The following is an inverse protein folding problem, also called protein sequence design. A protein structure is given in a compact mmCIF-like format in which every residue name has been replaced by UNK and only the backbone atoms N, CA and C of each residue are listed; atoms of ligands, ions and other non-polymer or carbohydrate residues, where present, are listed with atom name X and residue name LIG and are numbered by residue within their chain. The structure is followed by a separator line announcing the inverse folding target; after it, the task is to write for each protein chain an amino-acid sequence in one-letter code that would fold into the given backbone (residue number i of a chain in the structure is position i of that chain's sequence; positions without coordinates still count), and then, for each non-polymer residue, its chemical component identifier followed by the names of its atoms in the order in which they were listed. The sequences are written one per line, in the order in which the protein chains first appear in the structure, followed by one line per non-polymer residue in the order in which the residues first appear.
data_IF_817192335469
#
_entry.id   IF_817192335469
#
_cell.length_a   1.000
_cell.length_b   1.000
_cell.length_c   1.000
_cell.angle_alpha   90.00
_cell.angle_beta   90.00
_cell.angle_gamma   90.00
#
_symmetry.space_group_name_H-M   'P 1'
#
loop_
_entity.id
_entity.type
_entity.pdbx_description
1 polymer ?
#
# COMPACT_ATOMS: atom_id res chain seq x y z
N UNK A 1 21.28 55.24 36.82
CA UNK A 1 21.06 54.29 36.76
C UNK A 1 19.55 53.64 36.87
N UNK A 2 19.03 53.47 35.51
CA UNK A 2 17.59 52.78 35.41
C UNK A 2 17.45 52.65 34.04
N UNK A 3 17.89 51.35 33.17
CA UNK A 3 17.36 51.02 32.30
C UNK A 3 16.12 50.16 32.00
N UNK A 4 15.55 50.68 31.24
CA UNK A 4 13.90 50.09 31.18
C UNK A 4 14.12 49.69 29.08
N UNK A 5 14.37 47.65 29.37
CA UNK A 5 14.63 47.19 28.27
C UNK A 5 13.24 47.03 27.63
N UNK A 6 12.82 47.25 26.37
CA UNK A 6 11.91 47.07 25.46
C UNK A 6 11.98 45.59 25.32
N UNK A 7 11.24 44.87 25.87
CA UNK A 7 10.83 43.64 25.17
C UNK A 7 9.91 43.79 23.82
N UNK A 8 10.27 43.31 22.84
CA UNK A 8 9.52 42.93 21.59
C UNK A 8 8.98 41.97 21.73
N UNK A 9 7.79 41.80 21.71
CA UNK A 9 7.13 40.35 21.64
C UNK A 9 6.20 40.77 20.04
N UNK A 10 7.08 39.73 19.40
CA UNK A 10 7.13 39.28 17.86
C UNK A 10 5.37 37.94 17.90
N UNK A 11 3.97 39.21 18.00
CA UNK A 11 2.96 38.02 17.42
C UNK A 11 3.13 37.14 16.19
N UNK A 12 3.42 36.14 16.24
CA UNK A 12 3.36 35.56 14.95
C UNK A 12 2.06 35.06 14.71
N UNK A 13 1.31 36.10 14.37
CA UNK A 13 -0.22 35.67 13.35
C UNK A 13 -0.47 34.64 12.80
N UNK A 14 -1.22 33.58 13.35
CA UNK A 14 -1.45 32.19 12.89
C UNK A 14 -2.36 32.81 11.63
N UNK A 15 -1.84 33.35 10.05
CA UNK A 15 -3.08 33.40 9.27
C UNK A 15 -4.27 32.23 8.47
N UNK A 16 -5.03 31.95 9.10
CA UNK A 16 -5.71 30.86 7.72
C UNK A 16 -5.76 29.99 7.34
N UNK A 17 -6.80 29.11 7.84
CA UNK A 17 -7.49 28.20 6.97
C UNK A 17 -7.79 28.08 6.03
N UNK A 18 -6.94 28.48 4.87
CA UNK A 18 -7.48 28.18 3.33
C UNK A 18 -8.25 26.87 3.08
N UNK A 19 -9.20 27.23 3.50
CA UNK A 19 -10.60 26.25 2.64
C UNK A 19 -10.39 26.61 1.41
N UNK A 20 -10.09 25.45 0.57
CA UNK A 20 -9.78 26.26 -1.29
C UNK A 20 -10.15 24.45 -1.81
N UNK A 21 -11.63 24.73 -1.94
CA UNK A 21 -12.09 23.42 -2.68
C UNK A 21 -11.49 23.17 -4.14
N UNK A 22 -10.79 22.58 -3.90
CA UNK A 22 -10.11 22.13 -5.49
C UNK A 22 -11.20 20.80 -5.97
N UNK A 23 -11.99 21.16 -6.29
CA UNK A 23 -12.94 20.14 -7.05
C UNK A 23 -12.64 19.72 -8.82
N UNK A 24 -11.57 19.04 -8.76
CA UNK A 24 -10.69 18.24 -9.94
C UNK A 24 -11.98 17.31 -10.35
N UNK A 25 -12.91 18.31 -11.18
CA UNK A 25 -13.99 17.36 -11.71
C UNK A 25 -13.32 16.20 -12.98
N UNK A 26 -12.69 15.36 -12.89
CA UNK A 26 -12.29 13.94 -13.81
C UNK A 26 -13.51 13.47 -14.27
N UNK A 27 -14.47 13.27 -15.25
CA UNK A 27 -15.33 12.62 -15.98
C UNK A 27 -15.02 11.67 -15.94
N UNK A 28 -14.59 10.42 -15.63
CA UNK A 28 -14.76 8.98 -16.63
C UNK A 28 -15.71 8.05 -15.73
N UNK A 29 -16.53 7.69 -16.65
CA UNK A 29 -17.75 7.22 -15.39
C UNK A 29 -17.60 5.24 -15.13
N UNK A 30 -17.48 5.56 -13.83
CA UNK A 30 -17.61 4.28 -13.20
C UNK A 30 -19.44 4.35 -12.52
N UNK A 31 -20.29 3.65 -12.75
CA UNK A 31 -21.70 4.08 -12.13
C UNK A 31 -21.33 4.36 -10.49
N UNK A 32 -21.92 5.16 -9.90
CA UNK A 32 -22.08 5.53 -8.28
C UNK A 32 -22.28 4.10 -7.71
N UNK A 33 -21.63 4.01 -7.06
CA UNK A 33 -21.90 2.68 -6.03
C UNK A 33 -23.25 3.04 -5.61
N UNK A 34 -24.19 2.07 -5.30
CA UNK A 34 -25.42 2.29 -5.52
C UNK A 34 -25.79 2.28 -3.87
N UNK A 35 -26.50 3.42 -3.36
CA UNK A 35 -26.89 3.57 -1.96
C UNK A 35 -26.96 2.36 -0.81
N UNK A 36 -27.47 1.71 -1.58
CA UNK A 36 -28.14 -0.28 -1.46
C UNK A 36 -26.38 -0.98 -0.61
N UNK A 37 -25.25 -0.13 -1.05
CA UNK A 37 -23.88 -0.54 -0.81
C UNK A 37 -23.11 0.23 0.33
N UNK A 38 -23.81 1.13 1.13
CA UNK A 38 -23.68 2.45 1.59
C UNK A 38 -23.51 1.64 3.07
N UNK A 39 -24.57 1.28 3.45
CA UNK A 39 -25.04 0.42 4.99
C UNK A 39 -24.24 -1.01 5.20
N UNK A 40 -23.53 -1.59 4.21
CA UNK A 40 -23.03 -2.83 4.31
C UNK A 40 -21.56 -2.39 4.39
N UNK A 41 -20.98 -1.16 4.02
CA UNK A 41 -19.73 -0.60 4.13
C UNK A 41 -19.32 0.29 5.16
N UNK A 42 -18.93 0.19 6.23
CA UNK A 42 -18.72 1.50 6.89
C UNK A 42 -17.93 2.58 6.48
N UNK A 43 -17.65 3.23 6.63
CA UNK A 43 -16.86 4.61 6.01
C UNK A 43 -16.73 5.09 4.29
N UNK A 44 -17.69 4.25 3.64
CA UNK A 44 -17.54 4.76 2.09
C UNK A 44 -18.26 6.20 2.35
N UNK A 45 -16.99 7.02 0.88
CA UNK A 45 -17.29 8.70 1.09
C UNK A 45 -17.22 8.71 -0.41
N UNK A 46 -18.51 9.64 -0.83
CA UNK A 46 -18.29 10.13 -1.86
C UNK A 46 -17.18 11.66 -2.27
N UNK A 47 -17.59 12.60 -0.93
CA UNK A 47 -16.89 13.64 -0.71
C UNK A 47 -17.10 13.42 1.16
N UNK A 48 -15.43 14.77 1.75
CA UNK A 48 -15.66 14.79 2.89
C UNK A 48 -16.51 14.97 3.79
N UNK A 49 -18.09 15.31 3.28
CA UNK A 49 -18.81 15.90 3.93
C UNK A 49 -19.84 14.85 4.59
N UNK A 50 -19.59 12.90 3.54
CA UNK A 50 -19.96 12.34 4.05
C UNK A 50 -19.12 11.41 5.71
N UNK A 51 -18.07 12.57 5.18
CA UNK A 51 -17.23 11.29 6.54
C UNK A 51 -17.49 12.64 8.07
N UNK A 52 -18.22 13.55 7.66
CA UNK A 52 -18.45 14.67 9.27
C UNK A 52 -19.16 13.71 10.38
N UNK A 53 -19.94 13.10 9.86
CA UNK A 53 -20.95 12.16 10.83
C UNK A 53 -19.30 11.19 11.28
N UNK A 54 -18.77 10.32 11.12
CA UNK A 54 -18.15 10.27 12.43
C UNK A 54 -16.66 10.95 12.78
N UNK A 55 -16.56 12.48 12.63
CA UNK A 55 -15.84 13.36 13.31
C UNK A 55 -16.48 13.80 14.89
N UNK A 56 -15.37 13.41 15.49
CA UNK A 56 -16.28 14.19 17.04
C UNK A 56 -14.85 14.40 17.96
N UNK A 57 -15.12 15.79 18.66
CA UNK A 57 -13.72 16.13 18.97
C UNK A 57 -12.08 16.40 17.99
N UNK A 58 -11.39 15.88 18.27
CA UNK A 58 -10.21 15.73 17.41
C UNK A 58 -10.34 14.69 16.78
N UNK A 59 -11.03 13.88 16.54
CA UNK A 59 -10.99 12.67 15.62
C UNK A 59 -11.87 13.50 14.21
N UNK A 60 -10.57 13.84 13.18
CA UNK A 60 -11.35 14.74 12.05
C UNK A 60 -11.15 13.27 10.73
N UNK A 61 -12.14 13.16 10.49
CA UNK A 61 -12.00 12.03 8.98
C UNK A 61 -12.15 13.14 7.64
N UNK A 62 -11.40 12.73 6.85
CA UNK A 62 -11.32 13.10 5.60
C UNK A 62 -11.54 12.19 4.35
N UNK A 63 -12.42 12.51 3.36
CA UNK A 63 -12.39 11.43 2.50
C UNK A 63 -11.67 11.22 1.78
N UNK A 64 -10.24 10.21 1.86
CA UNK A 64 -9.42 9.74 0.85
C UNK A 64 -9.76 8.78 -0.35
N UNK A 65 -9.31 9.20 -1.50
CA UNK A 65 -9.35 8.34 -2.73
C UNK A 65 -8.04 7.34 -3.06
N UNK A 66 -8.04 5.94 -3.40
CA UNK A 66 -7.12 5.33 -4.14
C UNK A 66 -7.61 4.76 -5.12
N UNK A 67 -6.49 5.06 -6.23
CA UNK A 67 -7.01 5.30 -7.55
C UNK A 67 -5.88 4.55 -7.74
N UNK A 68 -6.41 3.12 -8.79
CA UNK A 68 -5.73 1.71 -9.22
C UNK A 68 -6.28 1.58 -10.69
N UNK A 69 -5.85 0.75 -11.59
CA UNK A 69 -5.69 0.42 -12.56
C UNK A 69 -6.52 -1.33 -12.73
N UNK A 70 -6.90 -1.86 -11.67
CA UNK A 70 -7.94 -2.85 -11.23
C UNK A 70 -9.12 -2.77 -11.73
N UNK A 71 -9.61 -3.42 -13.08
CA UNK A 71 -10.96 -3.39 -13.39
C UNK A 71 -11.79 -3.31 -12.41
N UNK A 72 -13.06 -2.65 -12.86
CA UNK A 72 -14.28 -2.44 -11.61
C UNK A 72 -13.80 -1.84 -10.45
N UNK A 73 -12.48 -1.54 -10.24
CA UNK A 73 -12.08 -1.15 -8.86
C UNK A 73 -10.87 0.24 -8.92
N UNK A 74 -11.18 0.77 -10.05
CA UNK A 74 -9.95 2.09 -10.89
C UNK A 74 -10.14 3.86 -9.59
N UNK A 75 -11.09 3.43 -8.65
CA UNK A 75 -11.31 4.65 -7.74
C UNK A 75 -11.96 3.94 -6.38
N UNK A 76 -11.38 3.78 -5.57
CA UNK A 76 -11.99 3.33 -4.11
C UNK A 76 -11.80 4.47 -3.25
N UNK A 77 -13.13 5.00 -2.50
CA UNK A 77 -13.24 6.29 -1.75
C UNK A 77 -13.34 5.37 0.08
N UNK A 78 -12.36 5.70 1.05
CA UNK A 78 -12.99 6.01 2.29
C UNK A 78 -12.62 7.01 3.07
N UNK A 79 -13.88 7.17 4.06
CA UNK A 79 -13.08 8.04 5.21
C UNK A 79 -12.06 7.66 6.24
N UNK A 80 -10.93 8.14 6.25
CA UNK A 80 -9.57 8.13 6.69
C UNK A 80 -9.57 9.31 7.87
N UNK A 81 -9.52 8.81 9.33
CA UNK A 81 -8.91 9.47 10.24
C UNK A 81 -7.34 10.32 10.20
N UNK A 82 -7.68 11.39 10.43
CA UNK A 82 -6.26 12.27 10.55
C UNK A 82 -5.79 12.60 9.50
N UNK A 83 -4.38 12.78 9.39
CA UNK A 83 -3.92 13.47 7.93
C UNK A 83 -4.07 12.33 6.81
N UNK A 84 -4.75 12.03 5.81
CA UNK A 84 -5.25 11.43 4.78
C UNK A 84 -3.61 11.93 3.59
N UNK A 85 -3.25 11.01 3.12
CA UNK A 85 -2.46 10.99 1.80
C UNK A 85 -3.14 12.05 0.78
N UNK A 86 -2.83 13.45 0.78
CA UNK A 86 -3.28 14.40 -0.09
C UNK A 86 -3.00 16.03 0.09
N UNK A 87 -3.28 16.63 -1.21
CA UNK A 87 -2.16 18.04 -1.55
C UNK A 87 -0.85 17.75 -1.06
N UNK A 88 -0.61 18.67 -0.05
CA UNK A 88 1.07 18.80 0.16
C UNK A 88 1.69 17.79 1.67
N UNK A 89 0.84 16.79 1.64
CA UNK A 89 0.80 15.66 2.66
C UNK A 89 0.78 14.32 2.66
N UNK A 90 1.92 13.89 3.09
CA UNK A 90 1.82 12.32 2.88
C UNK A 90 1.13 11.90 4.13
N UNK A 91 0.13 10.43 4.15
CA UNK A 91 -0.39 10.50 5.13
C UNK A 91 -1.41 9.27 5.06
N UNK A 92 -2.24 8.80 5.26
CA UNK A 92 -2.85 7.37 5.53
C UNK A 92 -3.76 7.30 3.94
N UNK A 93 -4.42 5.53 3.67
CA UNK A 93 -4.83 5.92 2.57
C UNK A 93 -5.87 4.71 3.26
N UNK A 94 -6.90 4.73 2.28
CA UNK A 94 -8.12 3.74 2.69
C UNK A 94 -7.14 2.29 3.01
N UNK A 95 -7.88 1.26 3.76
CA UNK A 95 -7.51 -0.09 3.92
C UNK A 95 -8.71 -0.95 3.38
N UNK A 96 -8.43 -1.92 2.90
CA UNK A 96 -9.52 -2.79 2.44
C UNK A 96 -9.33 -4.18 3.06
N UNK A 97 -8.76 -4.74 4.01
CA UNK A 97 -8.54 -5.98 4.18
C UNK A 97 -9.40 -6.62 4.88
N UNK A 98 -10.32 -6.05 5.87
CA UNK A 98 -11.78 -6.64 6.45
C UNK A 98 -12.60 -6.81 4.80
N UNK A 99 -12.69 -5.91 3.72
CA UNK A 99 -13.67 -5.69 2.90
C UNK A 99 -13.61 -7.25 2.20
N UNK A 100 -14.34 -7.33 1.38
CA UNK A 100 -14.52 -8.54 -0.05
C UNK A 100 -13.14 -8.66 -0.72
N UNK A 101 -12.84 -10.20 -0.48
CA UNK A 101 -11.76 -10.57 -1.51
C UNK A 101 -11.51 -9.55 -2.49
N UNK A 102 -12.36 -9.06 -3.79
CA UNK A 102 -12.03 -8.28 -4.82
C UNK A 102 -11.34 -6.82 -4.48
N UNK A 103 -11.80 -6.21 -3.47
CA UNK A 103 -10.91 -4.98 -2.75
C UNK A 103 -9.51 -5.33 -2.17
N UNK A 104 -9.70 -6.09 -1.44
CA UNK A 104 -7.94 -6.73 -0.78
C UNK A 104 -6.97 -6.68 -1.68
N UNK A 105 -7.31 -7.05 -3.23
CA UNK A 105 -6.10 -6.74 -4.39
C UNK A 105 -5.60 -4.95 -4.66
N UNK A 106 -6.07 -4.45 -3.82
CA UNK A 106 -5.36 -3.09 -3.67
C UNK A 106 -4.65 -2.79 -2.87
N UNK A 107 -3.44 -2.03 -2.91
CA UNK A 107 -2.44 -2.18 -2.20
C UNK A 107 -1.89 -0.90 -1.69
N UNK A 108 -2.23 -0.03 -0.95
CA UNK A 108 -2.37 1.66 -0.90
C UNK A 108 -0.89 1.70 -0.92
N UNK A 109 -0.29 3.20 -1.92
CA UNK A 109 0.60 3.74 -1.83
C UNK A 109 0.13 5.06 -1.63
N UNK A 110 0.82 6.04 -0.84
CA UNK A 110 0.49 7.84 -0.62
C UNK A 110 2.09 7.75 -1.50
N UNK A 111 1.49 8.17 -2.70
CA UNK A 111 2.33 8.70 -4.16
C UNK A 111 2.28 10.44 -3.98
N UNK A 112 3.16 10.65 -4.51
CA UNK A 112 3.81 12.40 -5.06
C UNK A 112 3.34 11.98 -6.19
N UNK A 113 2.50 12.88 -7.16
CA UNK A 113 2.05 12.81 -8.27
C UNK A 113 2.28 14.36 -9.01
N UNK A 114 3.15 13.74 -9.99
CA UNK A 114 3.11 15.37 -11.64
C UNK A 114 1.50 15.85 -11.47
N UNK A 115 1.09 16.94 -11.01
CA UNK A 115 -0.58 17.88 -11.86
C UNK A 115 0.02 18.37 -12.90
N UNK A 116 -0.30 17.81 -14.27
CA UNK A 116 0.04 18.22 -15.61
C UNK A 116 -0.71 19.59 -15.49
N UNK A 117 -1.29 20.24 -14.89
CA UNK A 117 -2.00 21.80 -15.25
C UNK A 117 -1.57 22.51 -13.88
N UNK A 118 -0.02 22.37 -13.48
CA UNK A 118 0.58 23.16 -12.80
C UNK A 118 0.74 24.21 -12.70
N UNK A 119 0.29 25.32 -11.89
CA UNK A 119 0.75 26.53 -12.74
C UNK A 119 1.52 27.33 -11.38
N UNK A 120 1.41 26.74 -10.44
CA UNK A 120 2.16 27.41 -9.04
C UNK A 120 2.58 26.33 -8.16
N UNK A 121 3.74 26.38 -7.93
CA UNK A 121 3.64 25.48 -6.69
C UNK A 121 4.41 25.74 -5.27
N UNK A 122 4.45 25.17 -4.55
CA UNK A 122 5.22 25.55 -2.59
C UNK A 122 6.01 24.61 -2.80
N UNK A 123 7.30 25.27 -2.55
CA UNK A 123 8.46 23.80 -1.86
C UNK A 123 8.29 24.32 -0.31
N UNK A 124 8.91 23.55 -0.32
CA UNK A 124 9.41 22.37 1.58
C UNK A 124 9.52 23.87 2.50
N UNK A 125 9.69 24.79 2.22
CA UNK A 125 10.53 25.93 2.73
C UNK A 125 8.99 27.21 2.67
N UNK A 126 7.95 26.84 1.99
CA UNK A 126 6.62 27.34 1.97
C UNK A 126 6.55 28.36 0.88
N UNK A 127 7.68 28.64 0.20
CA UNK A 127 7.99 29.42 -1.28
C UNK A 127 7.37 29.17 -1.99
N UNK A 128 6.40 30.11 -2.60
CA UNK A 128 5.88 30.05 -4.11
C UNK A 128 7.03 30.43 -5.51
N UNK A 129 7.02 28.82 -5.77
CA UNK A 129 7.62 28.82 -6.86
C UNK A 129 6.72 28.96 -8.52
N UNK A 130 7.06 29.57 -8.94
CA UNK A 130 6.26 30.17 -10.50
C UNK A 130 7.09 29.22 -11.25
N UNK A 131 6.36 28.09 -11.95
CA UNK A 131 6.08 27.45 -12.84
C UNK A 131 6.13 27.82 -14.10
N UNK A 132 7.84 27.93 -14.43
CA UNK A 132 7.57 29.14 -16.30
C UNK A 132 7.54 27.92 -17.35
N UNK A 133 8.37 26.61 -16.70
CA UNK A 133 8.09 25.53 -17.54
C UNK A 133 6.85 24.76 -18.10
N UNK A 134 6.21 25.21 -17.11
CA UNK A 134 4.50 24.50 -17.76
C UNK A 134 3.78 25.52 -18.42
N UNK A 135 3.46 26.77 -18.34
CA UNK A 135 3.03 27.83 -19.08
C UNK A 135 3.02 27.30 -20.42
N UNK A 136 3.68 26.85 -20.97
CA UNK A 136 3.77 26.52 -22.52
C UNK A 136 2.92 25.63 -22.95
N UNK A 137 2.74 24.71 -22.18
CA UNK A 137 1.81 23.53 -22.52
C UNK A 137 0.25 23.64 -21.45
N UNK A 138 0.22 24.39 -20.99
CA UNK A 138 -1.13 24.56 -20.26
C UNK A 138 -2.50 25.75 -21.12
N UNK A 139 -2.93 24.64 -22.58
CA UNK A 139 -3.75 25.58 -22.54
C UNK A 139 -5.25 25.14 -21.97
N UNK A 140 -5.29 25.20 -21.04
CA UNK A 140 -6.60 25.35 -20.05
C UNK A 140 -6.63 26.17 -18.66
N UNK A 141 -7.14 27.07 -18.37
CA UNK A 141 -7.45 28.45 -17.25
C UNK A 141 -7.72 27.21 -16.10
N UNK A 142 -7.10 26.94 -15.06
CA UNK A 142 -7.36 26.61 -13.92
C UNK A 142 -6.23 26.85 -13.16
N UNK A 143 -6.38 27.54 -11.57
CA UNK A 143 -5.18 27.65 -10.86
C UNK A 143 -5.27 26.31 -10.03
N UNK A 144 -4.16 25.23 -10.34
CA UNK A 144 -4.04 24.35 -9.15
C UNK A 144 -2.47 24.48 -8.93
N UNK A 145 -2.76 24.83 -7.40
CA UNK A 145 -1.65 25.07 -6.33
C UNK A 145 -1.06 23.54 -6.20
N UNK A 146 0.36 23.34 -6.61
CA UNK A 146 0.47 22.27 -6.14
C UNK A 146 1.88 22.31 -5.55
N UNK A 147 2.22 21.32 -4.99
CA UNK A 147 4.10 21.37 -4.51
C UNK A 147 5.06 20.74 -4.92
N UNK A 148 5.96 21.20 -4.72
CA UNK A 148 7.99 20.96 -5.49
C UNK A 148 8.21 19.50 -4.39
N UNK A 149 8.29 18.59 -5.34
CA UNK A 149 9.32 17.72 -4.56
C UNK A 149 10.33 16.93 -5.34
N UNK A 150 11.36 17.23 -4.70
CA UNK A 150 12.99 16.83 -5.63
C UNK A 150 13.21 15.21 -5.09
N UNK A 151 13.77 14.58 -6.19
CA UNK A 151 13.61 13.14 -5.50
C UNK A 151 15.44 12.83 -6.55
N UNK A 152 16.09 12.03 -5.66
CA UNK A 152 17.53 11.73 -6.06
C UNK A 152 17.70 10.90 -6.70
N UNK A 153 18.33 10.40 -7.41
CA UNK A 153 18.97 8.79 -7.64
C UNK A 153 19.52 8.25 -7.18
N UNK A 154 19.92 7.05 -6.71
CA UNK A 154 21.16 6.44 -5.80
C UNK A 154 22.16 5.84 -6.72
N UNK A 155 21.61 5.66 -7.82
CA UNK A 155 22.90 5.29 -8.89
C UNK A 155 24.33 6.18 -9.13
N UNK A 156 25.51 5.50 -9.15
CA UNK A 156 26.95 5.88 -9.10
C UNK A 156 27.23 7.78 -9.95
N UNK A 157 25.86 7.85 -10.13
CA UNK A 157 25.66 9.53 -11.43
C UNK A 157 25.16 10.31 -10.29
N UNK A 158 25.97 10.88 -9.34
CA UNK A 158 25.31 11.80 -8.14
C UNK A 158 24.82 12.95 -8.76
N UNK A 159 24.31 13.51 -9.40
CA UNK A 159 23.69 14.54 -9.97
C UNK A 159 22.73 13.82 -10.72
N UNK A 160 21.97 12.80 -11.12
CA UNK A 160 20.53 12.79 -11.29
C UNK A 160 19.23 12.90 -10.50
N UNK A 161 18.41 14.28 -10.37
CA UNK A 161 17.20 14.78 -9.67
C UNK A 161 16.51 14.91 -10.68
N UNK A 162 15.44 14.15 -10.14
CA UNK A 162 13.82 14.88 -10.99
C UNK A 162 13.44 15.74 -9.84
N UNK A 163 13.05 17.01 -10.43
CA UNK A 163 12.03 17.75 -9.95
C UNK A 163 10.66 17.61 -9.93
N UNK A 164 9.69 17.60 -9.54
CA UNK A 164 8.23 17.12 -9.95
C UNK A 164 7.58 18.12 -9.40
N UNK A 165 6.34 18.62 -9.89
CA UNK A 165 5.49 19.60 -9.34
C UNK A 165 4.23 18.61 -9.43
N UNK A 166 3.54 18.20 -8.11
CA UNK A 166 2.19 17.50 -8.05
C UNK A 166 1.73 17.52 -6.82
N UNK A 167 0.88 16.54 -6.18
CA UNK A 167 0.20 16.30 -4.86
C UNK A 167 0.10 15.02 -4.67
N UNK A 168 0.22 14.75 -3.30
CA UNK A 168 0.11 13.18 -2.75
C UNK A 168 -1.27 12.65 -2.90
N UNK A 169 -1.53 11.56 -3.24
CA UNK A 169 -2.55 11.07 -3.18
C UNK A 169 -2.68 9.70 -3.57
N UNK A 170 -3.11 8.34 -3.25
CA UNK A 170 -3.33 7.86 -2.91
C UNK A 170 -3.39 6.37 -3.99
N UNK A 171 -2.19 5.57 -4.33
CA UNK A 171 -2.62 5.21 -5.41
C UNK A 171 -2.19 3.33 -5.00
N UNK A 172 -3.35 2.89 -5.64
CA UNK A 172 -2.18 0.75 -6.25
C UNK A 172 -0.80 0.62 -6.35
N UNK A 173 -0.19 0.27 -5.66
CA UNK A 173 0.82 -0.87 -5.77
C UNK A 173 1.36 -0.95 -7.40
N UNK A 174 0.45 -1.52 -8.12
CA UNK A 174 0.62 -1.76 -9.55
C UNK A 174 0.80 -0.48 -10.29
N UNK A 175 -0.19 0.45 -9.91
CA UNK A 175 -0.24 1.84 -11.00
C UNK A 175 0.65 2.75 -10.25
N UNK A 176 1.78 2.36 -9.19
CA UNK A 176 3.05 3.13 -8.53
C UNK A 176 4.09 2.67 -9.25
N UNK A 177 4.24 1.43 -9.82
CA UNK A 177 5.41 0.69 -10.27
C UNK A 177 4.93 0.49 -11.83
N UNK A 178 3.79 0.59 -12.69
CA UNK A 178 4.09 0.80 -14.06
C UNK A 178 4.05 1.95 -14.18
N UNK A 179 3.83 3.23 -13.25
CA UNK A 179 3.83 4.82 -13.70
C UNK A 179 4.70 5.58 -13.02
N UNK A 180 6.16 4.38 -12.80
CA UNK A 180 7.38 4.53 -11.81
C UNK A 180 7.10 5.70 -11.54
N UNK A 181 6.32 5.91 -10.29
CA UNK A 181 5.87 7.44 -9.37
C UNK A 181 7.05 7.11 -8.04
N UNK A 182 7.68 6.54 -8.21
CA UNK A 182 9.24 6.73 -7.79
C UNK A 182 10.07 7.63 -8.08
N UNK A 183 10.05 8.10 -9.12
CA UNK A 183 10.77 8.37 -10.40
C UNK A 183 12.24 7.93 -9.55
N UNK A 184 12.84 8.16 -11.07
CA UNK A 184 14.20 7.36 -11.15
C UNK A 184 14.11 5.92 -10.83
N UNK A 185 15.16 5.69 -10.05
CA UNK A 185 15.28 4.02 -9.61
C UNK A 185 15.02 3.80 -8.40
N UNK A 186 13.78 4.89 -7.64
CA UNK A 186 13.41 4.51 -6.56
C UNK A 186 12.04 3.94 -6.45
N UNK A 187 11.32 3.87 -7.54
CA UNK A 187 10.13 3.01 -6.97
C UNK A 187 10.37 1.60 -6.74
N UNK A 188 10.89 1.21 -6.83
CA UNK A 188 11.42 -0.43 -6.76
C UNK A 188 12.00 -0.74 -5.54
N UNK A 189 12.57 0.60 -5.06
CA UNK A 189 13.11 0.38 -3.37
C UNK A 189 12.47 0.63 -2.65
N UNK A 190 11.18 1.96 -2.82
CA UNK A 190 9.95 2.38 -1.93
C UNK A 190 9.35 1.42 -1.54
N UNK A 191 8.93 0.58 -2.52
CA UNK A 191 7.87 -1.13 -2.63
C UNK A 191 8.67 -1.63 -1.89
N UNK A 192 10.11 -1.76 -2.12
CA UNK A 192 10.76 -2.67 -1.16
C UNK A 192 10.60 -2.51 0.09
N UNK A 193 10.96 -1.03 0.52
CA UNK A 193 10.75 -1.39 1.91
C UNK A 193 9.70 -0.85 2.78
N UNK A 194 8.35 -0.99 1.73
CA UNK A 194 7.29 -1.26 2.55
C UNK A 194 6.86 -2.91 2.10
N UNK A 195 7.74 -3.39 2.27
CA UNK A 195 7.81 -5.19 2.24
C UNK A 195 6.87 -5.81 3.27
N UNK A 196 5.72 -6.29 3.05
CA UNK A 196 5.56 -7.44 4.07
C UNK A 196 5.68 -8.86 4.52
N UNK A 197 5.48 -9.51 5.54
CA UNK A 197 6.02 -10.92 5.20
C UNK A 197 5.53 -11.93 4.37
N UNK A 198 7.18 -12.70 3.69
CA UNK A 198 6.71 -13.69 2.70
C UNK A 198 6.09 -14.99 3.19
N UNK A 199 5.22 -15.87 2.77
CA UNK A 199 4.91 -16.75 3.13
C UNK A 199 5.47 -17.73 1.98
N UNK A 200 5.68 -18.94 2.36
CA UNK A 200 5.97 -19.95 1.31
C UNK A 200 4.84 -20.80 1.15
N UNK A 201 4.63 -20.84 0.13
CA UNK A 201 3.40 -21.94 -0.28
C UNK A 201 4.05 -23.09 -1.33
N UNK A 202 3.88 -24.10 -1.16
CA UNK A 202 4.24 -25.30 -2.17
C UNK A 202 5.76 -25.21 -2.66
N UNK A 203 6.79 -24.07 -1.82
CA UNK A 203 8.11 -24.27 -2.10
C UNK A 203 8.29 -22.64 -3.15
N UNK A 204 7.05 -21.87 -3.29
CA UNK A 204 7.21 -20.65 -3.82
C UNK A 204 6.96 -19.65 -2.57
N UNK A 205 7.43 -18.54 -2.48
CA UNK A 205 7.30 -17.28 -1.82
C UNK A 205 6.50 -16.93 -2.63
N UNK A 206 5.13 -16.44 -1.62
CA UNK A 206 3.93 -16.21 -1.95
C UNK A 206 3.97 -15.06 -0.62
N UNK A 207 4.21 -13.75 -0.85
CA UNK A 207 3.64 -12.69 -0.66
C UNK A 207 5.13 -11.17 -0.63
N UNK A 208 4.23 -10.22 -0.92
CA UNK A 208 4.89 -9.39 -1.18
C UNK A 208 3.36 -8.05 -0.87
N UNK A 209 2.56 -8.19 -0.27
CA UNK A 209 1.71 -7.37 0.13
C UNK A 209 2.07 -6.11 0.99
N UNK A 210 2.08 -5.04 0.56
CA UNK A 210 2.79 -3.94 1.17
C UNK A 210 2.17 -3.73 2.69
N UNK A 211 3.14 -3.15 3.33
CA UNK A 211 2.65 -2.94 4.90
C UNK A 211 2.19 -4.58 5.88
N UNK A 212 1.99 -5.31 4.98
CA UNK A 212 1.15 -6.76 5.47
C UNK A 212 -0.37 -6.66 5.44
N UNK A 213 -0.94 -5.64 4.11
CA UNK A 213 -2.12 -5.46 4.50
C UNK A 213 -2.52 -4.35 5.23
N UNK A 214 -1.59 -3.87 6.28
CA UNK A 214 -2.54 -3.23 7.47
C UNK A 214 -1.78 -1.83 7.79
N UNK A 215 -1.54 -1.07 6.73
CA UNK A 215 -0.80 0.27 6.64
C UNK A 215 -1.08 1.20 5.07
N UNK A 216 -0.39 1.99 4.97
CA UNK A 216 -0.10 2.60 3.85
C UNK A 216 1.38 2.28 3.86
N UNK A 217 2.19 2.36 2.39
CA UNK A 217 3.03 2.87 2.11
C UNK A 217 3.28 4.03 1.94
N UNK A 218 4.31 4.81 2.52
CA UNK A 218 4.63 6.78 2.66
C UNK A 218 5.67 6.71 2.43
N UNK A 219 5.63 8.34 2.29
CA UNK A 219 7.15 8.95 2.62
C UNK A 219 7.70 8.87 4.10
N UNK A 220 8.26 8.61 4.20
CA UNK A 220 8.64 8.95 5.48
C UNK A 220 8.66 10.45 6.68
N UNK A 221 8.69 11.25 5.69
CA UNK A 221 8.19 12.82 6.25
C UNK A 221 7.95 13.22 4.79
N UNK A 222 7.16 14.11 4.42
CA UNK A 222 7.00 15.05 3.34
C UNK A 222 7.76 15.41 2.25
N UNK A 223 7.94 15.13 1.32
CA UNK A 223 8.57 15.14 0.25
C UNK A 223 9.44 14.31 -0.18
N UNK A 224 9.74 13.28 0.90
CA UNK A 224 10.99 12.37 1.30
C UNK A 224 10.94 11.09 0.22
N UNK A 225 12.63 11.03 -0.50
CA UNK A 225 12.30 9.47 -1.31
C UNK A 225 12.49 8.08 -0.83
N UNK A 226 12.80 8.47 0.61
CA UNK A 226 12.27 7.36 1.59
C UNK A 226 11.20 6.78 1.87
N UNK A 227 10.39 5.66 1.61
CA UNK A 227 9.62 4.93 2.55
C UNK A 227 9.35 3.96 3.22
N UNK A 228 8.02 4.30 4.38
CA UNK A 228 7.92 3.50 5.64
C UNK A 228 6.48 2.79 5.17
N UNK A 229 6.46 1.86 6.30
CA UNK A 229 4.91 1.63 6.82
C UNK A 229 4.38 2.31 7.39
N UNK A 230 3.36 3.30 7.49
CA UNK A 230 2.43 4.27 8.28
C UNK A 230 1.51 2.76 8.45
N UNK A 231 1.40 2.67 9.61
CA UNK A 231 0.67 1.26 10.08
C UNK A 231 -0.51 1.68 10.84
N UNK A 232 -1.99 1.13 10.44
CA UNK A 232 -3.37 0.89 11.12
C UNK A 232 -2.70 1.09 12.46
N UNK A 233 -3.26 2.14 13.45
CA UNK A 233 -3.39 1.83 14.57
C UNK A 233 -3.61 0.71 15.59
N UNK A 234 -3.00 -0.12 16.50
CA UNK A 234 -3.33 -1.50 16.93
C UNK A 234 -2.57 -2.20 15.88
N UNK A 235 -1.69 -2.40 15.25
CA UNK A 235 -0.78 -2.83 14.94
C UNK A 235 0.66 -2.31 14.79
N UNK A 236 1.60 -2.85 14.98
CA UNK A 236 3.43 -2.95 15.15
C UNK A 236 4.14 -1.90 14.02
N UNK A 237 5.06 -1.27 14.03
CA UNK A 237 5.71 -0.49 13.31
C UNK A 237 6.93 -1.27 13.00
N UNK A 238 7.61 -1.96 14.23
CA UNK A 238 8.67 -3.23 13.68
C UNK A 238 8.46 -4.04 12.74
N UNK A 239 7.56 -4.15 12.16
CA UNK A 239 7.32 -5.14 11.67
C UNK A 239 6.51 -5.00 10.06
N UNK A 240 6.50 -4.28 9.85
CA UNK A 240 5.56 -3.45 8.66
C UNK A 240 4.45 -3.93 9.22
N UNK A 241 3.66 -3.89 10.22
CA UNK A 241 1.91 -3.62 10.71
C UNK A 241 2.02 -5.45 10.36
N UNK A 242 3.08 -5.93 10.63
CA UNK A 242 2.64 -7.73 10.70
C UNK A 242 1.88 -8.29 11.90
N UNK A 243 2.19 -7.55 13.13
CA UNK A 243 1.25 -8.03 14.34
C UNK A 243 0.57 -7.42 14.79
N UNK A 244 -0.63 -7.97 15.04
CA UNK A 244 -1.88 -6.57 15.96
C UNK A 244 -1.06 -6.79 17.62
N UNK A 245 -1.49 -5.69 17.80
CA UNK A 245 -0.58 -5.61 19.28
C UNK A 245 -1.68 -4.87 20.03
N UNK A 246 -2.83 -4.70 19.76
CA UNK A 246 -4.06 -4.18 20.39
C UNK A 246 -5.56 -3.71 19.43
N UNK A 247 -6.41 -4.03 20.21
CA UNK A 247 -7.82 -3.66 19.86
C UNK A 247 -8.34 -2.52 19.63
N UNK A 248 -7.87 -1.71 18.88
CA UNK A 248 -7.59 -0.18 18.64
C UNK A 248 -7.58 -0.11 17.04
N UNK A 249 -8.77 1.06 16.71
CA UNK A 249 -8.90 1.12 15.03
C UNK A 249 -9.45 2.49 14.48
N UNK A 250 -8.56 3.07 13.37
CA UNK A 250 -8.37 3.80 12.88
C UNK A 250 -9.18 3.64 11.22
N UNK A 251 -8.64 2.73 10.84
CA UNK A 251 -9.54 2.93 9.37
C UNK A 251 -10.61 1.65 9.34
N UNK A 252 -11.31 1.93 8.34
CA UNK A 252 -13.09 1.16 8.32
C UNK A 252 -13.03 -0.48 7.70
N UNK A 253 -11.63 -0.33 6.49
CA UNK A 253 -11.18 -1.71 6.65
C UNK A 253 -9.86 -2.38 7.29
N UNK A 254 -9.75 -2.24 8.10
CA UNK A 254 -8.85 -2.79 9.00
C UNK A 254 -8.70 -3.90 10.06
N UNK A 255 -9.81 -4.06 10.68
CA UNK A 255 -9.87 -5.04 11.31
C UNK A 255 -10.23 -6.27 10.71
N UNK A 256 -9.08 -7.04 10.33
CA UNK A 256 -9.75 -8.85 10.70
C UNK A 256 -11.10 -9.15 9.41
N UNK A 257 -11.42 -10.05 10.14
CA UNK A 257 -13.07 -10.58 9.80
C UNK A 257 -14.27 -9.10 10.42
N UNK A 258 -13.53 -8.34 11.38
CA UNK A 258 -14.41 -7.63 11.78
C UNK A 258 -14.49 -6.16 11.28
N UNK A 259 -15.32 -5.61 12.01
CA UNK A 259 -15.54 -3.61 11.77
C UNK A 259 -14.94 -3.26 12.29
N UNK A 260 -14.10 -1.87 12.02
CA UNK A 260 -14.04 -0.94 13.28
C UNK A 260 -15.35 0.11 13.61
N UNK A 261 -15.68 0.11 14.98
CA UNK A 261 -16.68 0.76 15.23
C UNK A 261 -16.35 2.39 15.55
N UNK A 262 -16.34 3.52 14.65
CA UNK A 262 -16.11 4.83 14.64
C UNK A 262 -15.75 5.62 16.22
N UNK A 263 -17.19 5.50 17.06
CA UNK A 263 -17.91 5.96 17.86
C UNK A 263 -16.58 4.99 19.34
N UNK A 264 -16.35 3.99 19.06
CA UNK A 264 -15.67 3.45 19.91
C UNK A 264 -13.53 3.60 19.77
N UNK A 265 -13.60 3.35 18.62
CA UNK A 265 -12.20 3.47 17.64
C UNK A 265 -11.78 2.09 18.57
N UNK A 266 -12.69 0.80 18.49
CA UNK A 266 -12.12 -0.69 18.77
C UNK A 266 -12.60 -1.03 17.69
N UNK A 267 -12.09 -2.78 17.42
CA UNK A 267 -12.46 -3.42 16.29
C UNK A 267 -14.02 -4.37 17.11
N UNK A 268 -15.14 -4.71 16.58
CA UNK A 268 -15.61 -5.60 16.79
C UNK A 268 -15.68 -6.81 15.70
N UNK A 269 -15.60 -7.81 16.47
CA UNK A 269 -15.58 -9.33 15.94
C UNK A 269 -16.63 -9.80 15.66
N UNK A 270 -17.30 -10.56 14.25
CA UNK A 270 -18.01 -11.01 14.44
C UNK A 270 -18.21 -12.47 15.34
N UNK A 271 -19.05 -13.14 16.01
CA UNK A 271 -19.08 -14.19 16.26
C UNK A 271 -18.00 -15.54 15.57
N UNK A 272 -17.67 -15.97 16.18
CA UNK A 272 -16.50 -17.10 16.19
C UNK A 272 -14.93 -16.43 15.58
N UNK A 273 -15.07 -14.94 15.90
CA UNK A 273 -13.72 -14.12 15.45
C UNK A 273 -13.08 -13.68 16.66
N UNK A 274 -11.91 -13.11 17.30
CA UNK A 274 -11.59 -12.99 18.24
C UNK A 274 -10.32 -12.31 18.56
N UNK A 275 -9.39 -11.81 19.39
CA UNK A 275 -8.41 -11.06 19.93
C UNK A 275 -8.48 -9.67 19.13
N UNK A 276 -6.81 -8.89 19.02
CA UNK A 276 -7.02 -7.91 18.96
C UNK A 276 -6.92 -8.14 17.32
N UNK A 277 -7.89 -6.61 16.62
CA UNK A 277 -7.90 -6.97 15.47
C UNK A 277 -9.03 -7.50 14.18
N UNK A 278 -9.62 -8.49 15.46
CA UNK A 278 -9.95 -9.73 15.18
C UNK A 278 -9.42 -10.49 14.02
N UNK A 279 -8.24 -10.88 14.66
CA UNK A 279 -7.06 -11.14 13.73
C UNK A 279 -7.02 -13.17 14.50
N UNK A 280 -7.90 -13.67 15.60
CA UNK A 280 -8.14 -14.88 15.98
C UNK A 280 -9.07 -15.39 15.46
N UNK A 281 -9.38 -16.48 15.81
CA UNK A 281 -10.34 -17.43 15.28
C UNK A 281 -10.86 -18.38 17.15
N UNK A 282 -11.95 -18.49 17.22
CA UNK A 282 -12.67 -19.48 18.51
C UNK A 282 -12.62 -20.87 17.74
N UNK A 283 -11.48 -21.59 18.63
CA UNK A 283 -11.60 -22.67 18.37
C UNK A 283 -12.86 -24.02 18.50
N UNK A 284 -13.51 -23.26 19.61
CA UNK A 284 -15.01 -23.61 19.66
C UNK A 284 -16.09 -23.73 18.93
N UNK A 285 -15.78 -23.21 17.76
CA UNK A 285 -16.75 -22.53 16.90
C UNK A 285 -16.64 -23.19 15.69
N UNK A 286 -15.51 -24.35 15.65
CA UNK A 286 -15.13 -25.33 14.52
C UNK A 286 -16.45 -26.18 14.24
N UNK A 287 -17.36 -26.73 15.07
CA UNK A 287 -18.01 -27.62 14.53
C UNK A 287 -19.60 -26.33 14.35
N UNK A 288 -19.42 -25.26 14.55
CA UNK A 288 -20.70 -24.76 14.62
C UNK A 288 -21.53 -24.15 13.22
N UNK A 289 -21.84 -25.01 12.44
CA UNK A 289 -23.09 -24.86 11.33
C UNK A 289 -23.13 -23.18 11.02
N UNK A 290 -23.65 -22.52 12.37
CA UNK A 290 -23.92 -21.08 12.11
C UNK A 290 -23.24 -20.32 12.19
N UNK A 291 -21.55 -20.96 11.97
CA UNK A 291 -20.85 -19.44 11.61
C UNK A 291 -19.96 -20.36 10.42
N UNK A 292 -20.23 -18.98 9.43
CA UNK A 292 -19.81 -19.55 8.08
C UNK A 292 -18.40 -18.47 7.78
N UNK A 293 -18.28 -17.61 8.24
CA UNK A 293 -17.26 -16.80 8.32
C UNK A 293 -16.20 -16.50 9.19
N UNK A 294 -15.93 -17.80 9.47
CA UNK A 294 -14.96 -18.08 10.44
C UNK A 294 -13.64 -18.42 9.61
N UNK A 295 -12.56 -17.72 9.65
CA UNK A 295 -11.53 -17.92 8.83
C UNK A 295 -11.88 -17.29 7.70
N UNK A 296 -12.68 -17.02 6.89
CA UNK A 296 -13.65 -16.14 5.94
C UNK A 296 -13.73 -17.18 4.93
N UNK A 297 -14.28 -18.58 5.90
CA UNK A 297 -15.03 -19.95 5.56
C UNK A 297 -13.84 -20.47 4.74
N UNK A 298 -12.45 -20.23 4.48
CA UNK A 298 -11.55 -21.02 3.98
C UNK A 298 -10.69 -21.68 4.70
N UNK A 299 -10.67 -21.88 5.86
CA UNK A 299 -10.22 -22.73 7.04
C UNK A 299 -10.44 -23.27 8.07
N UNK A 300 -9.70 -23.63 8.54
CA UNK A 300 -10.30 -24.36 10.35
C UNK A 300 -9.46 -23.35 11.02
N UNK A 301 -10.24 -23.68 12.65
CA UNK A 301 -9.43 -22.70 13.65
C UNK A 301 -8.78 -23.67 14.29
N UNK A 302 -7.57 -23.52 14.55
CA UNK A 302 -6.47 -24.00 14.93
C UNK A 302 -6.52 -23.72 16.65
N UNK A 303 -5.72 -24.79 17.50
CA UNK A 303 -6.32 -24.61 19.04
C UNK A 303 -5.32 -23.51 19.73
N UNK A 304 -4.61 -22.66 19.10
CA UNK A 304 -4.27 -21.36 19.35
C UNK A 304 -4.59 -20.08 19.06
N UNK A 305 -6.18 -20.38 18.29
CA UNK A 305 -6.76 -19.73 17.84
C UNK A 305 -6.51 -18.79 16.01
N UNK A 306 -5.51 -19.90 15.90
CA UNK A 306 -5.19 -18.79 14.36
C UNK A 306 -5.51 -20.28 13.76
N UNK A 307 -5.84 -19.17 12.25
CA UNK A 307 -6.74 -20.22 11.23
C UNK A 307 -5.53 -20.44 10.30
N UNK A 308 -6.02 -22.36 10.19
CA UNK A 308 -5.45 -23.16 9.08
C UNK A 308 -6.42 -23.11 8.25
N UNK A 309 -5.56 -22.50 6.77
CA UNK A 309 -6.57 -22.27 5.67
C UNK A 309 -6.39 -23.49 4.59
N UNK A 310 -7.27 -23.72 4.09
CA UNK A 310 -7.48 -24.67 3.05
C UNK A 310 -6.59 -24.34 1.89
N UNK A 311 -5.86 -25.73 0.58
CA UNK A 311 -5.02 -25.50 0.12
C UNK A 311 -5.36 -24.41 -0.90
N UNK A 312 -4.97 -23.47 -1.37
CA UNK A 312 -4.75 -22.30 -1.84
C UNK A 312 -5.68 -21.00 -1.42
N UNK A 313 -5.34 -20.85 -0.14
CA UNK A 313 -5.68 -19.18 0.79
C UNK A 313 -4.81 -19.01 1.26
N UNK A 314 -4.60 -18.02 2.28
CA UNK A 314 -3.51 -17.39 2.50
C UNK A 314 -3.94 -16.43 3.40
N UNK A 315 -3.06 -15.50 4.17
CA UNK A 315 -3.36 -14.55 5.78
C UNK A 315 -4.16 -14.96 6.78
N UNK A 316 -3.61 -14.13 7.35
CA UNK A 316 -4.13 -14.75 9.06
C UNK A 316 -5.24 -15.28 9.11
N UNK A 317 -6.64 -14.63 8.46
CA UNK A 317 -7.98 -15.24 8.75
C UNK A 317 -8.20 -15.70 7.12
N UNK A 318 -7.04 -16.02 6.46
CA UNK A 318 -7.43 -17.26 4.96
C UNK A 318 -8.34 -15.97 3.86
N UNK A 319 -7.85 -14.88 4.04
CA UNK A 319 -9.26 -14.03 3.35
C UNK A 319 -7.91 -13.55 1.48
N UNK A 320 -6.88 -14.35 1.21
CA UNK A 320 -6.27 -14.33 0.76
C UNK A 320 -6.15 -15.35 -0.23
N UNK A 321 -6.97 -15.27 -1.68
CA UNK A 321 -7.01 -16.23 -2.42
C UNK A 321 -5.44 -16.42 -3.35
N UNK A 322 -4.72 -17.81 -3.45
CA UNK A 322 -3.72 -18.20 -4.53
C UNK A 322 -4.10 -18.07 -5.75
N UNK A 323 -3.70 -17.32 -7.16
CA UNK A 323 -4.26 -17.58 -8.21
C UNK A 323 -3.10 -18.25 -8.63
N UNK A 324 -3.39 -20.01 -8.61
CA UNK A 324 -2.45 -21.00 -9.44
C UNK A 324 -2.01 -20.46 -10.44
N UNK A 325 -0.52 -19.93 -10.80
CA UNK A 325 -0.02 -19.51 -12.24
C UNK A 325 -0.28 -20.96 -13.11
N UNK A 326 -1.17 -20.67 -14.02
CA UNK A 326 -1.42 -22.23 -14.87
C UNK A 326 0.05 -21.72 -15.98
N UNK A 327 1.02 -21.97 -15.19
CA UNK A 327 2.25 -21.90 -16.24
C UNK A 327 3.32 -23.51 -15.96
N UNK A 328 2.46 -24.50 -16.76
CA UNK A 328 2.77 -26.02 -17.03
C UNK A 328 2.09 -26.58 -17.80
N UNK A 329 1.70 -26.58 -18.85
CA UNK A 329 1.34 -27.31 -19.70
C UNK A 329 1.40 -27.39 -21.16
N UNK A 330 2.40 -26.95 -21.48
CA UNK A 330 3.87 -27.62 -22.05
C UNK A 330 3.53 -29.08 -22.29
N UNK A 331 2.55 -29.90 -22.57
CA UNK A 331 2.82 -31.03 -22.68
C UNK A 331 2.61 -31.33 -24.36
N UNK A 332 4.11 -31.16 -24.45
CA UNK A 332 4.91 -31.58 -25.44
C UNK A 332 4.20 -33.44 -25.59
N UNK A 333 2.64 -33.18 -27.12
CA UNK A 333 2.37 -34.28 -27.46
C UNK A 333 3.29 -35.51 -28.35
N UNK A 334 4.14 -36.32 -27.21
CA UNK A 334 4.96 -37.03 -28.21
C UNK A 334 3.43 -38.11 -28.54
N UNK A 335 3.79 -38.01 -29.70
CA UNK A 335 2.74 -39.29 -30.40
C UNK A 335 3.62 -39.81 -31.10
N UNK A 336 4.38 -41.31 -30.84
CA UNK A 336 4.47 -42.42 -30.60
C UNK A 336 4.10 -42.82 -32.67
N UNK A 337 4.67 -42.39 -33.34
CA UNK A 337 4.55 -43.37 -34.55
C UNK A 337 5.84 -43.78 -35.05
N UNK A 338 6.17 -45.07 -35.63
CA UNK A 338 7.51 -45.41 -35.83
C UNK A 338 7.52 -44.98 -37.45
N UNK A 339 8.69 -45.24 -37.87
CA UNK A 339 9.54 -45.78 -38.96
C UNK A 339 10.99 -45.30 -39.20
N UNK A 340 11.51 -46.37 -39.59
CA UNK A 340 13.14 -46.82 -39.95
C UNK A 340 14.16 -45.64 -40.42
N UNK A 341 15.09 -45.94 -40.35
CA UNK A 341 16.76 -46.36 -40.83
C UNK A 341 16.68 -45.09 -41.81
N UNK A 342 18.18 -44.39 -41.79
CA UNK A 342 19.73 -43.99 -42.32
C UNK A 342 20.69 -43.67 -41.64
N UNK A 343 21.63 -44.03 -41.30
CA UNK A 343 23.03 -44.01 -41.36
C UNK A 343 23.30 -41.93 -41.06
N UNK A 344 24.19 -41.56 -40.88
CA UNK A 344 25.66 -42.09 -40.43
C UNK A 344 26.70 -40.38 -39.44
N UNK A 345 27.36 -40.92 -39.01
CA UNK A 345 28.53 -39.65 -38.37
C UNK A 345 29.10 -39.80 -37.27
N UNK A 346 30.35 -40.64 -37.62
CA UNK A 346 31.28 -40.62 -36.11
C UNK A 346 31.81 -39.31 -35.90
N UNK A 347 32.03 -38.90 -34.23
CA UNK A 347 33.56 -38.74 -33.84
C UNK A 347 33.35 -37.81 -32.33
N UNK A 348 33.93 -38.86 -31.17
CA UNK A 348 34.75 -39.14 -30.65
C UNK A 348 34.97 -38.39 -29.65
N UNK A 349 35.54 -38.65 -28.51
CA UNK A 349 35.54 -38.44 -26.97
C UNK A 349 37.18 -37.86 -27.09
N UNK A 350 37.50 -37.45 -25.94
CA UNK A 350 38.55 -37.37 -25.17
C UNK A 350 38.70 -35.98 -24.11
N UNK A 351 39.41 -36.86 -22.96
CA UNK A 351 39.33 -36.69 -21.52
C UNK A 351 40.81 -35.98 -21.01
N UNK A 352 40.36 -35.23 -19.85
CA UNK A 352 41.82 -34.69 -19.42
C UNK A 352 41.52 -34.25 -18.33
N UNK A 353 41.80 -35.06 -16.72
CA UNK A 353 41.62 -35.05 -15.66
C UNK A 353 43.41 -34.39 -14.88
N UNK A 354 43.46 -32.98 -14.41
CA UNK A 354 44.47 -32.83 -13.20
C UNK A 354 44.34 -32.27 -12.31
N UNK A 355 44.09 -32.92 -11.31
CA UNK A 355 44.69 -32.73 -10.01
C UNK A 355 45.65 -32.37 -9.78
N UNK A 356 46.30 -30.97 -8.76
CA UNK A 356 47.44 -30.86 -8.58
C UNK A 356 46.66 -30.11 -6.81
N UNK A 357 47.15 -30.61 -5.66
CA UNK A 357 47.62 -30.75 -4.58
C UNK A 357 48.63 -29.97 -4.27
N UNK A 358 48.67 -28.97 -3.01
CA UNK A 358 49.96 -28.81 -2.92
C UNK A 358 49.79 -27.86 -1.35
N UNK A 359 50.47 -28.91 -0.07
CA UNK A 359 50.62 -28.52 1.18
C UNK A 359 52.02 -27.87 1.19
N UNK A 360 51.88 -27.12 2.51
CA UNK A 360 52.82 -27.21 3.29
C UNK A 360 52.73 -25.62 4.30
N UNK A 361 52.44 -25.61 5.31
CA UNK A 361 52.90 -25.43 6.60
C UNK A 361 53.90 -24.11 6.65
N UNK A 362 53.13 -23.93 8.50
CA UNK A 362 53.86 -22.48 8.79
C UNK A 362 55.14 -22.40 9.53
N UNK A 363 55.37 -21.22 9.46
CA UNK A 363 56.22 -20.75 11.12
C UNK A 363 56.17 -19.63 11.71
N UNK A 364 56.31 -19.36 12.67
CA UNK A 364 56.20 -18.49 13.59
C UNK A 364 57.17 -17.08 13.59
N UNK A 365 56.70 -15.75 13.96
CA UNK A 365 57.69 -14.67 14.22
C UNK A 365 56.12 -13.78 14.81
#
# INVERSE_FOLDING_TARGET
MNLKAWILSVAIASAAAASGSSSGSGSTTDAPLTQENLSSRPGLCNTSKDCAKYTKGSNVYSCIAVKSNIVNLTTLKQCVLGDGCSGGKAGSCPTFTSWPQKFRQVQPVCAFVAVPNCNSAVNSQGQVVSVRSLREQAAKPGNVTCFQAKFGSNSSSSDDSATVYGIYQCVDKKLYAEKNLGYLDNTPKQLQSCAGNVTVVNGQSVSNVLCNGHGTCVPQTDFSDIYKCLCSTGYSDKDNCGAATGNVCSAFGQCGNGNCNPDTGKCVCPYGSTGDQCSKCDPAQNNNASVTNMCNGNGKCGIDGTCQCSDGYLGTNCETQIKKNSTASSATGSTTSSKKSAASGLHEASIAIFSIATIFAAALI
#
